data_IF_797306202788
#
_entry.id   IF_797306202788
#
_cell.length_a   1.000
_cell.length_b   1.000
_cell.length_c   1.000
_cell.angle_alpha   90.00
_cell.angle_beta   90.00
_cell.angle_gamma   90.00
#
_symmetry.space_group_name_H-M   'P 1'
#
loop_
_entity.id
_entity.type
_entity.pdbx_description
1 polymer ?
#
# COMPACT_ATOMS: atom_id res chain seq x y z
N UNK A 1 -1.22 2.47 -3.29
CA UNK A 1 -0.66 1.67 -2.57
C UNK A 1 -0.01 1.61 -1.12
N UNK A 2 0.08 0.33 -0.40
CA UNK A 2 0.71 0.01 0.87
C UNK A 2 2.15 0.85 0.66
N UNK A 3 3.07 0.53 -0.58
CA UNK A 3 4.66 0.67 -0.91
C UNK A 3 4.39 2.65 -1.02
N UNK A 4 3.35 2.95 -0.89
CA UNK A 4 2.92 4.55 -1.41
C UNK A 4 2.94 5.29 -0.05
N UNK A 5 2.35 4.44 1.05
CA UNK A 5 2.04 4.96 2.04
C UNK A 5 3.17 4.87 3.07
N UNK A 6 4.05 3.72 2.89
CA UNK A 6 5.33 3.25 3.68
C UNK A 6 6.23 4.64 3.50
N UNK A 7 6.19 4.65 2.33
CA UNK A 7 7.22 5.98 1.78
C UNK A 7 7.46 6.98 2.14
N UNK A 8 5.85 7.67 2.88
CA UNK A 8 5.59 9.12 3.37
C UNK A 8 5.28 8.80 4.85
N UNK A 9 5.25 7.76 5.44
CA UNK A 9 5.48 7.51 6.89
C UNK A 9 5.48 6.03 6.87
N UNK A 10 6.81 5.73 7.43
CA UNK A 10 7.16 4.87 7.66
C UNK A 10 6.49 3.81 8.85
N UNK A 11 5.93 4.31 9.81
CA UNK A 11 4.78 3.63 10.61
C UNK A 11 3.18 3.91 10.14
N UNK A 12 2.41 3.31 9.79
CA UNK A 12 1.22 2.92 9.59
C UNK A 12 0.25 1.39 10.07
N UNK A 13 -0.47 1.77 9.91
CA UNK A 13 -1.45 0.69 10.03
C UNK A 13 -2.85 0.45 9.18
N UNK A 14 -3.02 -0.29 9.38
CA UNK A 14 -4.62 -0.91 8.32
C UNK A 14 -5.96 -0.92 9.41
N UNK A 15 -6.32 0.41 8.82
CA UNK A 15 -7.65 0.76 10.17
C UNK A 15 -9.36 -0.12 10.10
N UNK A 16 -8.97 -0.53 8.81
CA UNK A 16 -9.81 -1.00 8.63
C UNK A 16 -9.68 -2.27 7.69
N UNK A 17 -9.60 -3.79 7.80
CA UNK A 17 -9.79 -4.53 7.05
C UNK A 17 -10.87 -5.03 7.02
N UNK A 18 -11.38 -5.76 5.54
CA UNK A 18 -12.64 -6.37 5.48
C UNK A 18 -12.70 -7.74 6.12
N UNK A 19 -14.12 -7.84 6.84
CA UNK A 19 -13.88 -9.40 7.79
C UNK A 19 -15.04 -10.09 7.03
N UNK A 20 -16.25 -9.54 6.38
CA UNK A 20 -17.42 -9.97 5.89
C UNK A 20 -17.76 -9.55 4.58
N UNK A 21 -18.98 -9.89 3.96
CA UNK A 21 -19.60 -8.97 3.19
C UNK A 21 -20.15 -7.95 3.61
N UNK A 22 -19.73 -6.67 3.01
CA UNK A 22 -19.87 -5.72 2.81
C UNK A 22 -21.04 -4.56 2.02
N UNK A 23 -21.93 -3.99 3.06
CA UNK A 23 -22.68 -3.09 1.80
C UNK A 23 -23.58 -2.08 2.77
N UNK A 24 -24.48 -1.74 2.57
CA UNK A 24 -25.14 -0.70 2.88
C UNK A 24 -26.95 -0.92 2.63
N UNK A 25 -28.00 -0.70 3.29
CA UNK A 25 -29.37 -1.31 3.11
C UNK A 25 -30.07 -1.35 1.96
N UNK A 26 -29.36 -0.56 1.23
CA UNK A 26 -29.61 -0.93 -0.56
C UNK A 26 -29.60 -2.34 -1.03
N UNK A 27 -28.13 -2.27 -0.78
CA UNK A 27 -27.06 -3.54 -1.69
C UNK A 27 -26.02 -3.83 -1.19
N UNK A 28 -25.50 -5.07 -1.33
CA UNK A 28 -24.25 -5.84 -1.02
C UNK A 28 -23.45 -4.87 -1.99
N UNK A 29 -21.95 -4.50 -1.67
CA UNK A 29 -20.72 -4.31 -2.46
C UNK A 29 -19.58 -4.80 -2.40
N UNK A 30 -19.49 -5.81 -1.74
CA UNK A 30 -18.54 -6.71 -1.52
C UNK A 30 -18.83 -7.84 -1.36
N UNK A 31 -18.16 -9.23 -1.78
CA UNK A 31 -19.08 -10.18 -1.14
C UNK A 31 -17.99 -10.78 -0.09
N UNK A 32 -18.28 -11.68 1.02
CA UNK A 32 -17.71 -12.01 2.00
C UNK A 32 -16.17 -12.68 1.70
N UNK A 33 -14.87 -12.67 2.38
CA UNK A 33 -14.12 -12.95 2.34
C UNK A 33 -13.33 -14.73 2.47
N UNK A 34 -13.12 -15.16 1.03
CA UNK A 34 -12.58 -16.47 0.76
C UNK A 34 -11.87 -17.25 1.95
N UNK A 35 -12.54 -18.29 2.12
CA UNK A 35 -10.74 -19.25 3.29
C UNK A 35 -9.79 -19.04 3.09
N UNK A 36 -9.15 -18.35 4.14
CA UNK A 36 -7.49 -17.61 3.78
C UNK A 36 -7.37 -16.30 3.35
N UNK A 37 -8.54 -15.93 2.82
CA UNK A 37 -8.36 -14.42 2.18
C UNK A 37 -7.97 -13.30 3.12
N UNK A 38 -8.48 -13.49 4.52
CA UNK A 38 -8.00 -12.33 5.19
C UNK A 38 -6.68 -12.37 5.90
N UNK A 39 -6.20 -13.56 5.94
CA UNK A 39 -4.79 -14.18 6.58
C UNK A 39 -3.58 -13.52 5.33
N UNK A 40 -4.32 -13.93 3.97
CA UNK A 40 -3.29 -13.56 2.33
C UNK A 40 -3.26 -11.68 2.60
N UNK A 41 -4.68 -11.38 3.17
CA UNK A 41 -4.42 -9.61 3.24
C UNK A 41 -3.76 -9.02 4.14
N UNK A 42 -3.86 -9.43 5.46
CA UNK A 42 -3.25 -9.34 6.62
C UNK A 42 -1.99 -9.70 6.57
N UNK A 43 -0.74 -10.69 6.01
CA UNK A 43 0.28 -10.88 5.68
C UNK A 43 0.48 -10.08 4.63
N UNK A 44 0.08 -9.89 3.94
CA UNK A 44 0.59 -8.87 2.52
C UNK A 44 0.77 -7.44 3.05
N UNK A 45 0.00 -7.11 3.99
CA UNK A 45 -0.43 -5.66 4.85
C UNK A 45 1.44 -5.79 5.51
N UNK A 46 1.25 -6.97 6.05
CA UNK A 46 2.53 -6.68 7.20
C UNK A 46 3.86 -6.62 6.08
N UNK A 47 3.82 -7.64 5.14
CA UNK A 47 4.97 -7.75 4.20
C UNK A 47 5.16 -6.31 3.63
N UNK A 48 3.95 -5.40 3.87
CA UNK A 48 4.89 -4.32 2.70
C UNK A 48 5.06 -3.27 3.96
N UNK A 49 4.86 -3.59 5.39
CA UNK A 49 5.75 -2.88 6.18
C UNK A 49 4.11 -2.26 7.36
N UNK A 50 3.29 -2.59 7.50
CA UNK A 50 2.06 -2.20 8.37
C UNK A 50 2.54 -3.03 9.60
N UNK A 51 2.38 -1.87 10.57
CA UNK A 51 2.71 -2.14 11.97
C UNK A 51 1.43 -3.11 12.81
N UNK A 52 0.10 -2.98 12.43
CA UNK A 52 -0.53 -3.23 13.17
C UNK A 52 -1.88 -3.15 11.78
N UNK A 53 -3.12 -4.39 12.26
CA UNK A 53 -3.60 -4.29 10.77
C UNK A 53 -5.59 -4.33 12.25
N UNK A 54 -6.03 -3.42 12.03
CA UNK A 54 -7.76 -3.65 12.69
C UNK A 54 -8.64 -4.26 11.45
N UNK A 55 -9.28 -5.06 12.27
CA UNK A 55 -10.46 -6.04 11.16
C UNK A 55 -11.63 -4.82 11.61
N UNK A 56 -12.50 -4.51 10.60
CA UNK A 56 -14.02 -3.90 10.22
C UNK A 56 -14.43 -5.21 10.13
N UNK A 57 -15.40 -5.76 10.87
CA UNK A 57 -15.57 -5.47 12.84
C UNK A 57 -15.68 -6.42 13.21
N UNK A 58 -15.85 -6.55 14.43
CA UNK A 58 -15.76 -7.35 15.12
C UNK A 58 -17.13 -8.40 14.95
N UNK A 59 -18.30 -7.28 15.34
CA UNK A 59 -19.65 -8.14 15.53
C UNK A 59 -20.79 -7.21 14.28
N UNK A 60 -21.02 -7.95 13.55
CA UNK A 60 -21.75 -7.99 12.74
C UNK A 60 -23.55 -7.20 13.82
N UNK A 61 -23.76 -5.77 13.27
CA UNK A 61 -24.74 -4.80 13.87
C UNK A 61 -25.91 -5.58 13.48
N UNK A 62 -26.93 -5.94 14.26
CA UNK A 62 -28.49 -5.99 14.40
C UNK A 62 -29.77 -4.94 13.71
N UNK A 63 -28.71 -3.72 13.75
CA UNK A 63 -29.72 -2.84 13.94
C UNK A 63 -28.95 -1.23 13.14
N UNK A 64 -29.59 -0.50 12.71
CA UNK A 64 -28.93 0.29 11.58
C UNK A 64 -28.74 0.43 9.78
N UNK A 65 -28.11 1.47 9.61
CA UNK A 65 -28.10 1.47 8.16
C UNK A 65 -26.59 0.20 7.88
N UNK A 66 -25.56 0.28 8.97
CA UNK A 66 -24.65 -0.94 8.84
C UNK A 66 -25.50 -2.22 8.88
N UNK A 67 -26.62 -2.65 8.62
CA UNK A 67 -26.52 -4.19 9.08
C UNK A 67 -25.89 -4.73 8.33
N UNK A 68 -25.68 -4.52 7.03
CA UNK A 68 -24.86 -5.38 5.70
C UNK A 68 -23.64 -5.47 5.88
N UNK A 69 -22.65 -4.70 6.86
CA UNK A 69 -21.51 -4.62 6.80
C UNK A 69 -21.57 -5.79 7.99
N UNK A 70 -20.62 -7.03 7.56
CA UNK A 70 -20.59 -8.39 7.99
C UNK A 70 -19.43 -7.96 8.76
N UNK A 71 -18.98 -8.25 10.60
CA UNK A 71 -18.20 -8.51 11.41
C UNK A 71 -17.29 -9.70 10.98
N UNK A 72 -16.75 -10.31 11.83
CA UNK A 72 -15.87 -11.59 12.45
C UNK A 72 -16.94 -12.76 12.34
N UNK A 73 -17.87 -11.79 13.72
CA UNK A 73 -19.23 -12.69 13.98
C UNK A 73 -20.37 -12.10 13.50
N UNK A 74 -20.96 -12.97 12.86
CA UNK A 74 -22.23 -13.00 11.97
C UNK A 74 -23.41 -12.63 13.20
N UNK A 75 -24.76 -12.06 12.87
CA UNK A 75 -25.58 -11.89 13.19
C UNK A 75 -26.03 -13.01 14.58
N UNK A 76 -25.56 -14.07 14.69
CA UNK A 76 -26.12 -14.97 16.04
C UNK A 76 -24.94 -15.26 16.90
N UNK A 77 -23.32 -14.30 16.64
CA UNK A 77 -22.41 -14.55 17.56
C UNK A 77 -21.66 -15.82 17.53
N UNK A 78 -21.89 -16.92 16.90
CA UNK A 78 -21.26 -17.85 17.46
C UNK A 78 -20.24 -18.06 16.42
N UNK A 79 -19.09 -19.07 17.09
CA UNK A 79 -18.24 -19.20 16.19
C UNK A 79 -18.18 -20.06 14.92
N UNK A 80 -17.55 -19.38 13.88
CA UNK A 80 -17.58 -19.44 12.63
C UNK A 80 -16.37 -19.83 11.77
N UNK A 81 -15.96 -19.66 10.49
CA UNK A 81 -15.01 -20.08 10.03
C UNK A 81 -14.27 -18.57 10.33
N UNK A 82 -14.43 -17.88 10.10
CA UNK A 82 -13.90 -16.21 10.29
C UNK A 82 -13.43 -16.36 11.62
N UNK A 83 -13.77 -16.51 12.34
CA UNK A 83 -13.34 -16.43 13.95
C UNK A 83 -12.49 -17.48 14.00
N UNK A 84 -11.84 -18.70 13.44
CA UNK A 84 -11.17 -19.38 13.52
C UNK A 84 -9.82 -19.30 12.89
N UNK A 85 -10.07 -18.38 11.22
CA UNK A 85 -8.78 -18.06 10.51
C UNK A 85 -8.31 -16.93 11.21
N UNK A 86 -9.06 -15.96 11.73
CA UNK A 86 -8.23 -14.65 12.66
C UNK A 86 -7.52 -15.43 13.99
N UNK A 87 -8.00 -16.04 14.52
CA UNK A 87 -7.06 -17.15 15.67
C UNK A 87 -5.76 -17.39 15.13
N UNK A 88 -6.01 -18.66 13.59
CA UNK A 88 -4.94 -18.95 13.56
C UNK A 88 -3.70 -17.69 12.73
N UNK A 89 -4.49 -16.56 12.09
CA UNK A 89 -3.21 -15.45 11.67
C UNK A 89 -2.92 -14.73 13.36
N UNK A 90 -3.68 -14.64 13.97
CA UNK A 90 -2.69 -14.23 15.20
C UNK A 90 -1.69 -15.04 16.06
N UNK A 91 -1.85 -16.71 15.76
CA UNK A 91 -0.65 -17.16 16.37
C UNK A 91 0.46 -17.30 15.40
N UNK A 92 0.14 -17.37 13.66
CA UNK A 92 0.96 -17.15 12.84
C UNK A 92 1.92 -15.65 12.76
N UNK A 93 1.33 -14.28 13.34
CA UNK A 93 2.05 -13.18 13.39
C UNK A 93 2.64 -12.90 14.78
N UNK A 94 2.37 -14.40 16.08
CA UNK A 94 3.24 -14.05 17.21
C UNK A 94 4.58 -14.82 16.80
N UNK A 95 4.88 -15.82 15.31
CA UNK A 95 6.02 -16.46 15.24
C UNK A 95 6.71 -15.58 14.55
N UNK A 96 6.38 -13.89 13.82
CA UNK A 96 6.89 -12.89 12.89
C UNK A 96 7.08 -11.64 13.68
N UNK A 97 7.02 -12.13 14.94
CA UNK A 97 7.14 -10.77 16.20
C UNK A 97 8.19 -9.75 16.16
N UNK A 98 9.35 -10.72 15.73
CA UNK A 98 10.39 -10.04 15.77
C UNK A 98 10.87 -9.12 14.53
N UNK A 99 9.92 -9.25 13.68
CA UNK A 99 9.93 -8.19 12.62
C UNK A 99 9.30 -6.93 12.62
N UNK A 100 8.26 -6.30 14.18
CA UNK A 100 7.77 -5.47 14.45
C UNK A 100 9.14 -4.51 14.31
N UNK A 101 9.05 -3.19 13.97
CA UNK A 101 9.70 -2.66 13.73
C UNK A 101 11.09 -2.41 12.73
N UNK A 102 10.99 -3.74 11.92
CA UNK A 102 11.99 -3.78 11.12
C UNK A 102 12.00 -2.46 9.76
N UNK A 103 13.17 -1.79 9.80
CA UNK A 103 13.53 -1.10 8.32
C UNK A 103 13.00 -2.29 7.09
N UNK A 104 12.14 -1.48 6.09
CA UNK A 104 11.80 -2.25 4.55
C UNK A 104 12.84 -1.81 4.10
N UNK A 105 13.47 -2.38 3.29
CA UNK A 105 14.87 -2.58 3.03
C UNK A 105 14.69 -2.21 1.46
N UNK A 106 14.37 -1.28 0.08
CA UNK A 106 14.09 -1.57 -0.80
C UNK A 106 14.78 -1.00 -2.30
N UNK A 107 15.17 -2.28 -2.73
CA UNK A 107 15.89 -2.24 -3.74
C UNK A 107 16.28 -1.20 -4.91
N UNK A 108 15.18 -0.48 -5.18
CA UNK A 108 15.09 0.89 -6.36
C UNK A 108 13.90 1.60 -5.76
N UNK A 109 13.96 3.00 -6.11
CA UNK A 109 12.77 3.92 -5.72
C UNK A 109 11.93 4.52 -7.33
N UNK A 110 10.86 4.45 -7.74
CA UNK A 110 10.14 4.82 -8.30
C UNK A 110 9.74 6.58 -8.08
N UNK A 111 10.10 7.18 -8.90
CA UNK A 111 10.42 8.97 -8.13
C UNK A 111 8.78 9.06 -8.75
N UNK A 112 8.06 9.93 -7.45
CA UNK A 112 7.13 10.03 -7.52
C UNK A 112 7.03 12.28 -7.47
N UNK A 113 6.49 12.37 -8.69
CA UNK A 113 6.30 14.07 -8.93
C UNK A 113 5.01 14.24 -8.90
N UNK A 114 4.39 15.42 -8.31
CA UNK A 114 2.98 15.68 -8.14
C UNK A 114 2.79 16.87 -9.56
N UNK A 115 3.87 17.67 -10.01
CA UNK A 115 3.65 18.38 -10.98
C UNK A 115 3.47 17.24 -12.50
N UNK A 116 4.12 16.51 -12.58
CA UNK A 116 3.83 15.80 -13.67
C UNK A 116 3.15 14.54 -13.73
N UNK A 117 2.43 13.92 -12.43
CA UNK A 117 1.16 13.13 -12.34
C UNK A 117 0.09 14.26 -12.55
N UNK A 118 -0.07 15.60 -11.99
CA UNK A 118 -1.38 16.66 -12.45
C UNK A 118 -1.56 16.70 -13.99
N UNK A 119 -0.22 17.02 -14.67
CA UNK A 119 0.22 17.18 -16.25
C UNK A 119 -0.35 16.27 -17.06
N UNK A 120 0.09 15.09 -16.46
CA UNK A 120 -0.37 13.34 -16.97
C UNK A 120 -2.11 13.26 -17.34
N UNK A 121 -2.58 13.79 -15.91
CA UNK A 121 -3.96 13.88 -15.89
C UNK A 121 -4.77 14.67 -17.15
N UNK A 122 -4.57 15.71 -17.56
CA UNK A 122 -4.66 16.91 -18.88
C UNK A 122 -3.90 16.82 -19.68
N UNK A 123 -3.27 15.91 -19.72
CA UNK A 123 -2.61 15.99 -21.19
C UNK A 123 -3.19 14.71 -21.77
N UNK A 124 -3.90 14.98 -23.32
CA UNK A 124 -4.54 14.39 -24.28
C UNK A 124 -3.80 13.74 -25.16
N UNK A 125 -2.16 13.69 -24.94
CA UNK A 125 -1.10 13.46 -26.40
C UNK A 125 -0.68 12.32 -25.14
N UNK A 126 -0.28 11.86 -24.66
CA UNK A 126 0.50 10.98 -24.16
C UNK A 126 -0.48 10.36 -23.12
N UNK A 127 -1.49 10.64 -22.59
CA UNK A 127 -3.23 10.15 -21.82
C UNK A 127 -2.25 9.69 -20.63
N UNK A 128 -2.57 9.39 -19.55
CA UNK A 128 -1.95 8.64 -18.11
C UNK A 128 -0.76 8.06 -18.71
N UNK A 129 0.25 8.01 -18.95
CA UNK A 129 0.91 7.13 -19.54
C UNK A 129 2.05 7.35 -18.42
N UNK A 130 2.31 8.06 -17.94
CA UNK A 130 2.88 8.01 -16.59
C UNK A 130 2.23 7.33 -15.34
N UNK A 131 1.02 7.30 -15.13
CA UNK A 131 -0.06 5.91 -14.24
C UNK A 131 0.37 5.02 -14.65
N UNK A 132 -0.04 4.76 -15.69
CA UNK A 132 0.10 3.53 -15.96
C UNK A 132 1.78 3.06 -16.05
N UNK A 133 2.85 3.50 -16.70
CA UNK A 133 4.21 3.32 -16.52
C UNK A 133 4.73 2.94 -15.40
N UNK A 134 4.01 3.98 -14.18
CA UNK A 134 4.48 3.52 -12.11
C UNK A 134 3.42 2.05 -11.92
N UNK A 135 2.41 2.01 -12.71
CA UNK A 135 1.64 0.96 -12.01
C UNK A 135 2.48 -0.43 -12.34
N UNK A 136 2.59 -0.38 -13.75
CA UNK A 136 3.44 -1.46 -14.41
C UNK A 136 4.93 -1.89 -13.90
N UNK A 137 5.72 -1.15 -13.62
CA UNK A 137 6.97 -0.79 -12.85
C UNK A 137 6.48 -1.70 -11.70
N UNK A 138 5.56 -1.02 -10.89
CA UNK A 138 5.30 -1.96 -9.95
C UNK A 138 4.69 -3.03 -9.75
N UNK A 139 3.75 -3.49 -10.65
CA UNK A 139 3.50 -5.11 -10.93
C UNK A 139 4.62 -5.61 -11.26
N UNK A 140 5.60 -5.58 -12.14
CA UNK A 140 6.72 -6.36 -12.58
C UNK A 140 7.41 -6.26 -11.26
N UNK A 141 7.93 -5.02 -10.51
CA UNK A 141 8.55 -5.36 -9.25
C UNK A 141 8.13 -6.68 -8.47
N UNK A 142 6.39 -6.45 -8.23
CA UNK A 142 5.83 -7.34 -7.30
C UNK A 142 5.80 -9.08 -7.77
N UNK A 143 5.86 -8.85 -9.11
CA UNK A 143 5.93 -10.24 -9.80
C UNK A 143 7.19 -11.32 -9.86
N UNK A 144 8.18 -10.21 -9.82
CA UNK A 144 9.30 -10.54 -9.21
C UNK A 144 10.48 -10.58 -7.93
N UNK A 145 9.34 -10.48 -7.04
CA UNK A 145 9.49 -10.25 -5.33
C UNK A 145 10.88 -9.28 -5.50
N UNK A 146 11.05 -8.16 -5.85
CA UNK A 146 11.84 -7.04 -5.77
C UNK A 146 11.47 -6.11 -4.93
N UNK A 147 11.73 -5.78 -3.77
CA UNK A 147 10.94 -4.70 -2.94
C UNK A 147 11.62 -3.37 -3.09
N UNK A 148 10.45 -2.52 -3.68
CA UNK A 148 10.89 -1.44 -4.18
C UNK A 148 9.70 -0.04 -3.43
N UNK A 149 10.03 1.11 -3.27
CA UNK A 149 9.77 2.14 -2.96
C UNK A 149 9.18 3.12 -3.65
N UNK A 150 8.01 3.86 -3.47
CA UNK A 150 7.95 5.34 -3.94
C UNK A 150 8.48 6.55 -3.62
N UNK A 151 9.63 7.38 -3.85
CA UNK A 151 9.94 8.64 -3.57
C UNK A 151 9.23 9.37 -4.34
N UNK A 152 9.35 10.94 -3.24
CA UNK A 152 8.63 11.92 -3.30
C UNK A 152 9.85 12.87 -4.00
N UNK A 153 9.62 12.95 -4.92
CA UNK A 153 10.01 13.97 -5.98
C UNK A 153 9.45 15.89 -5.56
N UNK A 154 10.14 16.60 -5.19
CA UNK A 154 9.66 18.14 -5.22
C UNK A 154 11.03 18.85 -4.75
N UNK A 155 10.83 19.78 -5.13
CA UNK A 155 11.83 21.20 -4.46
C UNK A 155 11.98 20.95 -3.14
N UNK A 156 11.41 20.42 -2.10
CA UNK A 156 11.56 20.32 -1.11
C UNK A 156 12.64 18.94 -0.43
N UNK A 157 12.79 18.30 -1.57
CA UNK A 157 13.70 16.50 -1.46
C UNK A 157 15.28 16.86 -1.73
N UNK A 158 15.27 16.08 -0.47
CA UNK A 158 16.91 16.45 0.11
C UNK A 158 17.90 15.02 -0.50
N UNK A 159 19.09 15.55 -1.41
CA UNK A 159 19.89 14.13 -1.46
C UNK A 159 19.90 13.37 -0.60
N UNK A 160 19.83 13.04 0.98
CA UNK A 160 19.95 11.92 1.49
C UNK A 160 18.96 11.60 1.38
N UNK A 161 17.44 11.83 1.03
CA UNK A 161 16.23 11.16 0.62
C UNK A 161 16.43 9.90 -0.32
N UNK A 162 17.16 11.18 -1.76
CA UNK A 162 17.43 10.21 -2.77
C UNK A 162 18.89 8.98 -3.12
N UNK A 163 19.67 9.39 -2.14
CA UNK A 163 20.93 8.22 -2.33
C UNK A 163 21.09 6.80 -1.43
N UNK A 164 19.36 6.68 -0.79
CA UNK A 164 19.10 5.77 0.17
C UNK A 164 18.90 4.66 -0.71
N UNK A 165 18.69 4.77 -2.44
CA UNK A 165 18.52 3.70 -3.31
C UNK A 165 19.11 4.08 -4.48
N UNK A 166 20.04 2.58 -4.52
CA UNK A 166 21.11 2.68 -5.58
C UNK A 166 20.18 2.43 -6.56
N UNK A 167 19.28 2.46 -7.63
CA UNK A 167 18.90 2.70 -8.72
C UNK A 167 16.73 3.81 -8.33
N UNK A 168 17.23 4.83 -8.78
CA UNK A 168 16.08 5.55 -9.36
C UNK A 168 15.20 5.10 -10.17
N UNK A 169 14.40 5.46 -10.57
CA UNK A 169 13.63 5.07 -12.02
C UNK A 169 12.58 6.48 -12.02
N UNK A 170 12.42 7.27 -13.07
CA UNK A 170 11.58 8.29 -13.23
C UNK A 170 10.68 8.22 -14.09
N UNK A 171 9.47 7.84 -14.43
CA UNK A 171 9.25 7.83 -15.45
C UNK A 171 8.50 8.82 -15.87
N UNK A 172 8.34 9.75 -17.37
CA UNK A 172 7.83 10.50 -17.44
C UNK A 172 8.10 12.23 -17.18
N UNK A 173 9.54 12.05 -16.59
CA UNK A 173 9.82 13.87 -16.16
C UNK A 173 9.75 14.81 -17.09
N UNK A 174 8.31 15.25 -17.53
CA UNK A 174 8.38 16.45 -18.56
C UNK A 174 8.30 17.66 -17.93
N UNK A 175 7.94 17.61 -16.71
CA UNK A 175 8.17 18.98 -16.32
C UNK A 175 9.28 19.17 -14.95
N UNK A 176 10.26 19.62 -15.05
CA UNK A 176 11.18 19.47 -14.68
C UNK A 176 11.95 21.22 -13.75
N UNK A 177 12.45 21.27 -12.56
CA UNK A 177 12.73 22.46 -12.13
C UNK A 177 13.98 22.37 -12.17
N UNK A 178 14.62 23.60 -12.15
CA UNK A 178 16.12 23.75 -11.64
C UNK A 178 17.02 22.98 -10.25
N UNK A 179 15.90 22.84 -9.64
CA UNK A 179 16.28 22.52 -8.75
C UNK A 179 16.19 21.18 -8.32
N UNK A 180 15.28 19.97 -9.05
CA UNK A 180 14.99 19.16 -9.16
C UNK A 180 16.25 18.87 -9.97
N UNK A 181 16.47 19.07 -11.38
CA UNK A 181 17.56 19.13 -12.05
C UNK A 181 18.81 18.67 -11.90
N UNK A 182 19.12 19.56 -10.98
CA UNK A 182 20.53 19.78 -10.21
C UNK A 182 20.64 18.91 -9.01
N UNK A 183 19.38 18.20 -8.17
CA UNK A 183 19.53 17.47 -7.69
C UNK A 183 19.46 15.93 -8.09
N UNK A 184 18.91 16.03 -9.43
CA UNK A 184 19.18 14.63 -10.15
C UNK A 184 20.24 14.59 -10.92
N UNK A 185 21.03 15.25 -11.33
CA UNK A 185 22.10 15.51 -11.24
C UNK A 185 23.22 14.92 -10.58
N UNK A 186 23.50 15.60 -9.33
CA UNK A 186 24.16 15.30 -8.02
C UNK A 186 24.08 14.07 -7.91
N UNK A 187 22.59 13.32 -8.04
CA UNK A 187 22.65 11.73 -7.70
C UNK A 187 23.47 11.12 -8.66
N UNK A 188 23.09 11.48 -10.08
CA UNK A 188 23.50 10.40 -10.99
C UNK A 188 25.69 10.46 -10.96
N UNK A 189 25.71 11.84 -10.91
CA UNK A 189 27.52 11.96 -11.01
C UNK A 189 27.92 11.24 -9.35
N UNK A 190 27.02 11.00 -8.00
CA UNK A 190 27.77 10.54 -6.99
C UNK A 190 27.56 9.48 -7.00
N UNK A 191 26.96 8.23 -8.39
CA UNK A 191 26.98 7.27 -8.73
C UNK A 191 25.81 6.20 -8.17
N UNK A 192 24.53 7.02 -8.56
CA UNK A 192 23.10 6.27 -8.47
C UNK A 192 22.54 6.48 -9.99
#
# INVERSE_FOLDING_TARGET
SLSRVRSIFPHFGIMEQQSGANGWNTRIEAPAPKPGQMTLWAMQSIAHGADYISFFRWRTCTVGTEIYWHGILDYDNRDNRKLKEISTLYNQVQLIRDLAGAEYLASFGILEDYDNLWDADVDVWHRRIEKISKQEIFVAAQLNHTPMDYVLLSDNTEYEELKKYPVLIYPHGLILTERRSVLLKTYVEEGG
#
